data_IF_693715881835
#
_entry.id   IF_693715881835
#
_cell.length_a   1.000
_cell.length_b   1.000
_cell.length_c   1.000
_cell.angle_alpha   90.00
_cell.angle_beta   90.00
_cell.angle_gamma   90.00
#
_symmetry.space_group_name_H-M   'P 1'
#
loop_
_entity.id
_entity.type
_entity.pdbx_description
1 polymer ?
#
# COMPACT_ATOMS: atom_id res chain seq x y z
N UNK A 1 65.88 -14.32 -5.30
CA UNK A 1 64.87 -13.13 -5.25
C UNK A 1 63.56 -13.88 -5.10
N UNK A 2 62.51 -13.83 -4.02
CA UNK A 2 61.26 -14.50 -4.47
C UNK A 2 60.47 -13.22 -4.84
N UNK A 3 59.74 -13.23 -5.39
CA UNK A 3 58.48 -12.15 -5.86
C UNK A 3 57.60 -12.37 -5.09
N UNK A 4 57.18 -11.54 -4.55
CA UNK A 4 55.74 -11.68 -3.93
C UNK A 4 54.35 -11.11 -4.54
N UNK A 5 53.37 -11.83 -5.14
CA UNK A 5 52.58 -11.89 -6.16
C UNK A 5 51.38 -11.40 -5.06
N UNK A 6 50.75 -10.09 -4.44
CA UNK A 6 49.80 -9.67 -4.34
C UNK A 6 48.74 -9.41 -5.12
N UNK A 7 47.75 -10.85 -4.63
CA UNK A 7 46.54 -10.54 -4.97
C UNK A 7 45.77 -9.26 -4.61
N UNK A 8 45.10 -8.44 -5.35
CA UNK A 8 44.43 -7.23 -4.81
C UNK A 8 42.94 -8.07 -5.15
N UNK A 9 42.03 -8.77 -4.54
CA UNK A 9 40.13 -8.80 -4.39
C UNK A 9 40.13 -7.35 -4.67
N UNK A 10 39.39 -6.89 -5.77
CA UNK A 10 38.47 -6.39 -5.64
C UNK A 10 36.72 -6.47 -5.08
N UNK A 11 36.16 -6.49 -4.22
CA UNK A 11 34.83 -6.48 -3.78
C UNK A 11 34.13 -6.02 -5.10
N UNK A 12 33.32 -6.25 -5.41
CA UNK A 12 32.49 -4.97 -6.65
C UNK A 12 31.70 -5.15 -5.41
N UNK A 13 30.91 -4.48 -4.80
CA UNK A 13 29.44 -4.07 -4.53
C UNK A 13 28.55 -3.81 -5.08
N UNK A 14 27.82 -5.09 -5.19
CA UNK A 14 26.49 -4.47 -6.69
C UNK A 14 25.54 -3.71 -5.84
N UNK A 15 25.38 -2.68 -5.83
CA UNK A 15 24.18 -1.42 -5.20
C UNK A 15 23.28 -2.29 -5.70
N UNK A 16 21.77 -3.11 -4.97
CA UNK A 16 20.70 -3.17 -5.56
C UNK A 16 20.14 -2.02 -5.53
N UNK A 17 19.45 -1.80 -6.60
CA UNK A 17 18.44 -0.86 -7.57
C UNK A 17 17.16 -0.68 -6.64
N UNK A 18 16.79 0.35 -5.84
CA UNK A 18 15.38 0.74 -5.87
C UNK A 18 14.30 0.58 -7.08
N UNK A 19 13.48 -0.18 -6.76
CA UNK A 19 12.37 -0.70 -7.82
C UNK A 19 10.96 -0.58 -7.43
N UNK A 20 9.70 -0.46 -8.39
CA UNK A 20 8.86 -0.96 -7.73
C UNK A 20 8.35 -2.17 -7.63
N UNK A 21 8.36 -3.05 -6.33
CA UNK A 21 7.75 -4.27 -5.88
C UNK A 21 6.39 -4.50 -6.36
N UNK A 22 6.16 -5.99 -6.92
CA UNK A 22 4.99 -6.14 -7.23
C UNK A 22 4.44 -7.04 -5.81
N UNK A 23 3.34 -6.99 -5.01
CA UNK A 23 3.19 -8.53 -4.49
C UNK A 23 2.35 -9.49 -5.41
N UNK A 24 2.75 -10.86 -4.71
CA UNK A 24 1.78 -12.10 -5.75
C UNK A 24 0.71 -12.62 -4.89
N UNK A 25 0.14 -11.80 -4.01
CA UNK A 25 -1.79 -11.91 -3.35
C UNK A 25 -1.42 -10.92 -2.66
N UNK A 26 -2.90 -10.95 -2.41
CA UNK A 26 -3.56 -9.96 -1.30
C UNK A 26 -4.54 -10.70 -0.73
N UNK A 27 -5.20 -10.08 0.28
CA UNK A 27 -6.47 -10.27 1.24
C UNK A 27 -7.22 -9.14 1.55
N UNK A 28 -8.43 -9.18 1.98
CA UNK A 28 -8.88 -7.77 2.32
C UNK A 28 -10.07 -8.14 3.41
N UNK A 29 -10.37 -7.61 4.32
CA UNK A 29 -11.57 -7.47 5.08
C UNK A 29 -12.89 -7.56 4.72
N UNK A 30 -12.87 -6.81 3.13
CA UNK A 30 -14.32 -7.34 2.86
C UNK A 30 -13.79 -6.72 1.11
N UNK A 31 -14.74 -7.16 0.28
CA UNK A 31 -15.01 -6.29 -1.56
C UNK A 31 -16.19 -6.15 -1.09
N UNK A 32 -16.55 -4.83 -2.05
CA UNK A 32 -17.95 -4.36 -2.15
C UNK A 32 -18.61 -5.51 -3.22
N UNK A 33 -20.13 -5.88 -2.96
CA UNK A 33 -21.02 -6.65 -3.38
C UNK A 33 -20.04 -8.04 -4.00
N UNK A 34 -19.10 -8.69 -2.80
CA UNK A 34 -17.98 -9.62 -2.97
C UNK A 34 -17.98 -9.77 -4.63
N UNK A 35 -17.89 -8.74 -5.24
CA UNK A 35 -17.46 -8.60 -7.07
C UNK A 35 -15.91 -8.38 -7.08
N UNK A 36 -15.85 -9.26 -7.88
CA UNK A 36 -14.19 -9.22 -8.36
C UNK A 36 -14.06 -7.66 -8.86
N UNK A 37 -14.60 -6.73 -9.79
CA UNK A 37 -14.35 -5.54 -9.58
C UNK A 37 -14.12 -4.62 -8.70
N UNK A 38 -14.12 -4.97 -7.08
CA UNK A 38 -13.43 -4.43 -6.24
C UNK A 38 -12.71 -4.96 -5.45
N UNK A 39 -12.23 -5.67 -5.47
CA UNK A 39 -10.95 -6.52 -4.57
C UNK A 39 -10.02 -5.98 -4.56
N UNK A 40 -9.32 -6.37 -3.58
CA UNK A 40 -7.54 -5.79 -3.40
C UNK A 40 -6.61 -6.19 -4.20
N UNK A 41 -6.66 -6.99 -5.52
CA UNK A 41 -6.53 -7.19 -6.63
C UNK A 41 -6.10 -5.39 -7.18
N UNK A 42 -6.58 -4.58 -7.22
CA UNK A 42 -6.98 -3.42 -7.49
C UNK A 42 -6.01 -2.75 -6.92
N UNK A 43 -5.41 -2.94 -6.10
CA UNK A 43 -4.79 -2.15 -5.22
C UNK A 43 -3.38 -2.25 -6.15
N UNK A 44 -2.88 -2.97 -7.02
CA UNK A 44 -1.41 -2.93 -7.23
C UNK A 44 -1.47 -3.38 -9.06
N UNK A 45 -2.53 -3.17 -9.60
CA UNK A 45 -2.61 -3.62 -11.21
C UNK A 45 -1.86 -2.14 -11.78
N UNK A 46 -2.32 -1.30 -11.31
CA UNK A 46 -1.73 0.16 -11.94
C UNK A 46 -2.94 1.20 -13.08
N UNK A 47 -4.18 0.61 -12.47
CA UNK A 47 -5.60 0.59 -13.45
C UNK A 47 -5.92 1.85 -12.41
N UNK A 48 -6.85 2.59 -13.10
CA UNK A 48 -7.63 3.91 -12.35
C UNK A 48 -8.85 2.87 -11.48
N UNK A 49 -8.70 1.20 -11.74
CA UNK A 49 -10.04 0.72 -10.58
C UNK A 49 -9.37 1.08 -9.20
N UNK A 50 -10.20 0.48 -8.45
CA UNK A 50 -10.19 0.43 -6.62
C UNK A 50 -10.55 -0.35 -6.12
N UNK A 51 -9.85 -0.70 -4.60
CA UNK A 51 -10.35 -1.68 -4.00
C UNK A 51 -11.80 -0.76 -3.41
N UNK A 52 -12.46 -1.28 -2.85
CA UNK A 52 -13.77 -0.60 -1.86
C UNK A 52 -14.35 -1.87 -1.07
N UNK A 53 -14.62 -1.88 0.23
CA UNK A 53 -14.62 -2.22 1.06
C UNK A 53 -16.58 -2.23 1.23
N UNK A 54 -16.99 -3.69 2.15
CA UNK A 54 -18.60 -3.59 1.76
C UNK A 54 -18.56 -3.57 3.33
N UNK A 55 -17.59 -3.56 4.39
CA UNK A 55 -17.96 -2.72 5.63
C UNK A 55 -18.78 -1.47 6.09
N UNK A 56 -19.07 -1.16 5.35
CA UNK A 56 -19.39 0.43 5.67
C UNK A 56 -18.31 1.65 6.62
N UNK A 57 -18.11 2.67 6.00
CA UNK A 57 -17.53 3.71 6.87
C UNK A 57 -16.15 2.80 6.97
N UNK A 58 -15.22 2.29 6.13
CA UNK A 58 -13.92 1.66 6.34
C UNK A 58 -14.14 0.91 8.19
N UNK A 59 -15.00 0.96 8.62
CA UNK A 59 -15.09 -0.01 9.80
C UNK A 59 -14.36 -0.92 9.86
N UNK A 60 -13.22 -1.51 10.96
CA UNK A 60 -12.69 -2.38 10.80
C UNK A 60 -11.97 -3.56 9.52
N UNK A 61 -11.55 -2.14 8.47
CA UNK A 61 -11.29 -2.29 6.91
C UNK A 61 -10.21 -2.22 7.38
N UNK A 62 -9.12 -3.51 6.44
CA UNK A 62 -7.91 -3.96 6.04
C UNK A 62 -7.61 -4.38 4.89
N UNK A 63 -6.21 -4.66 4.53
CA UNK A 63 -5.80 -5.36 3.19
C UNK A 63 -4.37 -5.62 3.57
N UNK A 64 -3.94 -6.89 3.24
CA UNK A 64 -3.16 -7.54 3.15
C UNK A 64 -2.37 -8.09 2.06
N UNK A 65 -0.53 -7.98 1.65
CA UNK A 65 0.37 -7.84 0.78
C UNK A 65 0.78 -9.05 1.21
N UNK A 66 1.25 -10.20 0.33
CA UNK A 66 2.24 -11.23 0.28
C UNK A 66 2.87 -11.02 -0.80
N UNK A 67 4.79 -11.25 -0.86
CA UNK A 67 5.17 -11.13 -1.92
C UNK A 67 6.20 -12.65 -1.91
N UNK A 68 7.15 -12.31 -2.77
CA UNK A 68 7.49 -13.96 -3.07
C UNK A 68 8.64 -14.31 -2.24
N UNK A 69 9.34 -13.06 -1.97
CA UNK A 69 10.72 -13.67 -0.57
C UNK A 69 10.63 -12.14 0.14
N UNK A 70 11.46 -12.10 0.91
CA UNK A 70 11.56 -11.24 2.28
C UNK A 70 12.70 -9.91 0.92
N UNK A 71 12.19 -8.82 0.97
CA UNK A 71 12.43 -7.42 0.45
C UNK A 71 12.22 -6.36 1.38
N UNK A 72 13.62 -5.85 1.09
CA UNK A 72 13.47 -4.41 1.78
C UNK A 72 12.91 -3.32 0.87
N UNK A 73 11.69 -2.99 1.68
CA UNK A 73 10.47 -2.23 1.28
C UNK A 73 11.01 -0.98 2.00
N UNK A 74 11.51 0.38 1.54
CA UNK A 74 11.79 1.54 1.42
C UNK A 74 10.57 2.48 1.66
N UNK A 75 9.87 2.65 1.16
CA UNK A 75 8.44 3.14 1.41
C UNK A 75 7.67 2.53 0.14
N UNK A 76 6.20 3.23 0.52
CA UNK A 76 4.90 2.71 -0.38
C UNK A 76 4.78 3.94 -0.96
N UNK A 77 3.90 4.03 -1.86
CA UNK A 77 2.74 5.04 -2.14
C UNK A 77 1.33 4.95 -2.40
N UNK A 78 0.94 5.49 -1.30
CA UNK A 78 -0.60 5.41 -0.82
C UNK A 78 -1.48 6.16 -2.28
N UNK A 79 -2.44 5.55 -2.77
CA UNK A 79 -2.81 6.64 -3.81
C UNK A 79 -4.89 6.16 -3.66
N UNK A 80 -5.56 7.50 -3.16
CA UNK A 80 -7.00 7.73 -2.57
C UNK A 80 -7.38 7.65 -4.04
N UNK A 81 -8.59 7.57 -4.48
CA UNK A 81 -9.14 7.68 -5.86
C UNK A 81 -9.02 9.06 -6.54
N UNK A 82 -8.48 9.00 -7.47
CA UNK A 82 -7.67 10.12 -8.09
C UNK A 82 -9.20 11.36 -8.87
N UNK A 83 -10.40 10.17 -9.24
CA UNK A 83 -11.59 11.20 -9.53
C UNK A 83 -11.74 11.94 -8.58
N UNK A 84 -11.99 13.29 -8.64
CA UNK A 84 -12.39 14.07 -7.56
C UNK A 84 -14.27 13.79 -6.95
N UNK A 85 -15.11 13.82 -7.83
CA UNK A 85 -16.25 13.20 -7.53
C UNK A 85 -16.14 12.58 -6.81
N UNK A 86 -15.83 11.07 -7.04
CA UNK A 86 -15.38 9.85 -6.37
C UNK A 86 -14.87 9.89 -5.75
N UNK A 87 -13.68 10.75 -5.48
CA UNK A 87 -13.11 10.91 -3.54
C UNK A 87 -13.35 11.93 -2.71
N UNK A 88 -14.42 12.61 -3.51
CA UNK A 88 -14.89 13.40 -2.75
C UNK A 88 -16.51 12.74 -2.19
N UNK A 89 -17.31 11.71 -2.74
CA UNK A 89 -18.10 11.13 -2.45
C UNK A 89 -18.33 9.75 -1.11
N UNK A 90 -16.77 9.06 -1.41
CA UNK A 90 -16.36 7.74 -0.47
C UNK A 90 -15.76 7.74 0.86
N UNK A 91 -15.63 6.96 1.40
CA UNK A 91 -15.10 7.18 3.12
C UNK A 91 -13.94 6.95 2.39
N UNK A 92 -13.24 7.62 3.12
CA UNK A 92 -11.34 7.74 2.54
C UNK A 92 -10.68 7.34 4.13
N UNK A 93 -9.66 6.50 3.84
CA UNK A 93 -8.81 5.89 5.35
C UNK A 93 -8.07 7.52 5.74
N UNK A 94 -8.15 7.33 7.11
CA UNK A 94 -6.98 8.54 7.94
C UNK A 94 -6.41 7.94 8.77
N UNK A 95 -6.67 7.37 9.45
CA UNK A 95 -5.68 6.55 10.30
C UNK A 95 -5.36 5.37 10.32
N UNK A 96 -4.19 4.60 10.15
CA UNK A 96 -3.69 3.80 9.56
C UNK A 96 -2.74 3.45 9.96
N UNK A 97 -2.82 1.63 10.63
CA UNK A 97 -1.54 0.52 11.10
C UNK A 97 -0.94 -0.18 10.04
N UNK A 98 -0.35 0.03 9.84
CA UNK A 98 0.85 -1.02 8.75
C UNK A 98 1.86 -1.89 9.65
N UNK A 99 1.52 -2.96 9.77
CA UNK A 99 2.34 -4.04 9.97
C UNK A 99 3.50 -4.77 8.80
N UNK A 100 4.28 -5.48 9.61
CA UNK A 100 5.00 -6.20 8.25
C UNK A 100 4.72 -7.87 9.07
N UNK A 101 5.50 -8.76 8.61
CA UNK A 101 6.38 -9.68 8.87
C UNK A 101 6.96 -9.83 10.52
N UNK A 102 7.95 -9.00 10.48
CA UNK A 102 8.40 -8.78 11.84
C UNK A 102 7.44 -8.03 12.87
N UNK A 103 6.57 -8.33 13.82
CA UNK A 103 5.68 -7.58 14.58
C UNK A 103 6.25 -6.96 15.22
N UNK A 104 7.81 -6.82 15.02
CA UNK A 104 8.09 -5.24 16.38
C UNK A 104 7.99 -3.89 15.55
N UNK A 105 7.81 -4.27 13.84
CA UNK A 105 7.37 -3.61 13.30
C UNK A 105 5.91 -2.58 13.17
N UNK A 106 5.91 -1.64 13.66
CA UNK A 106 4.32 -0.92 13.73
C UNK A 106 4.48 0.56 13.29
N UNK A 107 3.72 0.81 12.18
CA UNK A 107 3.50 2.52 11.88
C UNK A 107 2.09 3.01 11.78
N UNK A 108 2.04 3.50 12.53
CA UNK A 108 0.58 4.51 12.41
C UNK A 108 0.65 6.07 11.65
N UNK A 109 -0.05 6.09 11.08
CA UNK A 109 -0.02 7.36 9.92
C UNK A 109 -0.83 7.97 9.88
N UNK A 110 -1.32 8.62 9.89
CA UNK A 110 -2.38 9.65 9.31
C UNK A 110 -2.21 10.61 7.95
N UNK A 111 -2.97 9.82 7.11
CA UNK A 111 -3.17 10.25 5.89
C UNK A 111 -3.80 11.67 5.32
N UNK A 112 -3.22 12.53 4.53
CA UNK A 112 -3.68 13.80 4.49
C UNK A 112 -5.19 13.31 3.47
N UNK A 113 -6.33 14.17 4.06
CA UNK A 113 -7.17 13.83 2.97
C UNK A 113 -8.15 15.04 2.26
N UNK A 114 -6.91 14.37 0.85
CA UNK A 114 -6.90 14.32 -0.26
C UNK A 114 -6.52 13.66 -1.55
N UNK A 115 -6.79 13.73 -2.63
CA UNK A 115 -7.04 12.78 -3.68
C UNK A 115 -5.46 12.17 -4.49
N UNK A 116 -4.52 13.00 -3.55
CA UNK A 116 -3.18 12.96 -4.70
C UNK A 116 -2.52 11.67 -3.58
N UNK A 117 -1.37 11.16 -4.40
CA UNK A 117 -0.49 10.20 -3.88
C UNK A 117 0.32 10.98 -2.39
N UNK A 118 0.13 10.13 -1.59
CA UNK A 118 1.26 9.73 -0.21
C UNK A 118 2.16 9.39 -0.30
N UNK A 119 3.30 9.43 0.31
CA UNK A 119 4.76 8.46 0.71
C UNK A 119 4.42 8.25 2.00
N UNK A 120 4.84 7.28 1.94
CA UNK A 120 4.96 6.68 3.63
C UNK A 120 6.42 5.37 4.02
N UNK A 121 7.10 6.53 4.56
CA UNK A 121 8.49 5.65 4.65
C UNK A 121 8.21 4.32 5.90
N UNK A 122 8.78 3.33 5.10
CA UNK A 122 8.56 1.99 5.60
C UNK A 122 9.78 1.37 6.14
N UNK A 123 11.38 1.51 5.39
CA UNK A 123 12.50 0.94 5.72
C UNK A 123 12.29 -0.27 6.69
N UNK A 124 11.91 -1.28 6.26
CA UNK A 124 11.60 -2.37 6.90
C UNK A 124 12.01 -4.00 6.29
N UNK A 125 12.61 -4.76 6.22
CA UNK A 125 12.76 -5.87 5.83
C UNK A 125 11.55 -7.04 5.76
N UNK A 126 10.80 -7.43 4.81
CA UNK A 126 9.34 -8.45 4.96
C UNK A 126 8.91 -8.94 3.90
N UNK A 127 7.92 -10.18 4.24
CA UNK A 127 7.69 -11.08 2.78
C UNK A 127 6.26 -10.74 2.98
N UNK A 128 5.31 -9.87 3.90
CA UNK A 128 4.35 -9.67 4.38
C UNK A 128 4.34 -8.47 4.78
N UNK A 129 3.18 -7.74 4.23
CA UNK A 129 2.77 -6.23 5.03
C UNK A 129 0.99 -6.08 5.07
N UNK A 130 0.96 -5.57 6.43
CA UNK A 130 -0.93 -5.38 6.27
C UNK A 130 -1.37 -3.65 6.88
N UNK A 131 -2.18 -3.28 6.41
CA UNK A 131 -2.85 -2.12 6.35
C UNK A 131 -4.41 -1.82 6.52
N UNK A 132 -4.03 -1.40 8.56
CA UNK A 132 -5.46 -1.79 9.13
C UNK A 132 -5.84 -0.37 8.91
N UNK A 133 -7.56 0.22 8.90
CA UNK A 133 -7.63 1.25 8.51
C UNK A 133 -8.52 1.30 10.15
N UNK A 134 -7.80 2.66 10.79
CA UNK A 134 -8.10 2.68 12.48
C UNK A 134 -9.06 3.57 12.44
N UNK A 135 -9.41 4.96 11.36
CA UNK A 135 -10.19 5.48 11.14
C UNK A 135 -10.34 6.35 9.71
N UNK A 136 -11.54 6.82 9.47
CA UNK A 136 -12.10 7.38 8.11
C UNK A 136 -12.59 8.65 7.93
N UNK A 137 -11.86 9.76 6.98
CA UNK A 137 -13.09 10.83 6.58
C UNK A 137 -14.20 10.34 6.05
N UNK A 138 -15.47 10.72 6.34
CA UNK A 138 -16.88 10.79 5.51
C UNK A 138 -16.85 11.12 4.14
N UNK A 139 -17.47 10.61 3.44
CA UNK A 139 -17.92 11.18 2.37
C UNK A 139 -19.01 12.12 2.27
N UNK A 140 -19.20 13.14 0.99
CA UNK A 140 -20.18 14.51 1.02
C UNK A 140 -20.66 14.58 0.25
N UNK A 141 -21.81 14.95 -0.09
CA UNK A 141 -23.12 14.82 -0.90
C UNK A 141 -22.04 15.92 -1.98
N UNK A 142 -22.30 15.80 -3.28
CA UNK A 142 -21.48 16.16 -4.38
C UNK A 142 -22.30 16.59 -5.65
N UNK A 143 -23.23 17.56 -5.98
CA UNK A 143 -23.61 18.15 -7.12
C UNK A 143 -25.47 17.43 -6.97
N UNK A 144 -25.55 16.87 -5.72
CA UNK A 144 -27.12 15.83 -5.61
C UNK A 144 -27.04 15.03 -5.59
N UNK A 145 -25.76 13.89 -5.37
CA UNK A 145 -25.43 12.84 -5.31
C UNK A 145 -25.23 12.63 -4.15
N UNK A 146 -25.53 11.86 -3.60
CA UNK A 146 -25.74 11.31 -1.98
C UNK A 146 -23.99 10.73 -1.91
N UNK A 147 -23.42 10.95 -0.65
CA UNK A 147 -22.44 9.95 -0.44
C UNK A 147 -22.66 8.64 -0.21
N UNK A 148 -21.37 8.13 -1.17
CA UNK A 148 -21.07 6.40 -1.02
C UNK A 148 -20.93 6.10 0.69
N UNK A 149 -21.23 4.76 0.83
CA UNK A 149 -20.59 4.57 2.54
C UNK A 149 -19.02 3.31 2.17
N UNK A 150 -19.05 3.18 1.39
CA UNK A 150 -17.65 2.43 0.82
C UNK A 150 -16.42 3.08 1.58
N UNK A 151 -15.64 2.35 2.11
CA UNK A 151 -14.10 2.93 1.75
C UNK A 151 -13.56 2.66 0.56
N UNK A 152 -13.03 3.48 -0.29
CA UNK A 152 -12.28 3.66 -1.72
C UNK A 152 -10.86 3.35 -1.22
N UNK A 153 -9.98 2.37 -1.86
CA UNK A 153 -8.23 3.24 -1.75
C UNK A 153 -8.64 2.58 -3.67
N UNK A 154 -7.35 3.33 -4.20
CA UNK A 154 -7.26 3.48 -5.82
C UNK A 154 -5.92 2.28 -5.91
N UNK A 155 -4.72 3.07 -5.01
CA UNK A 155 -3.76 1.99 -5.74
C UNK A 155 -2.70 1.91 -4.35
N UNK A 156 -1.85 1.00 -4.24
CA UNK A 156 -0.50 1.02 -3.24
C UNK A 156 0.75 0.31 -3.65
N UNK A 157 1.38 1.12 -4.69
CA UNK A 157 2.98 0.78 -5.05
C UNK A 157 4.15 0.70 -3.99
N UNK A 158 4.35 -0.54 -4.07
CA UNK A 158 5.80 -0.49 -3.26
C UNK A 158 6.64 -0.45 -4.15
N UNK A 159 7.77 0.28 -3.26
CA UNK A 159 8.91 0.14 -3.56
C UNK A 159 10.67 -0.24 -2.65
N UNK A 160 11.48 -0.77 -3.36
CA UNK A 160 12.19 -1.33 -2.27
C UNK A 160 13.33 -2.46 -3.04
N UNK A 161 14.02 -3.21 -2.59
CA UNK A 161 15.39 -3.98 -3.06
C UNK A 161 15.40 -5.17 -2.91
N UNK A 162 15.17 -6.25 -3.76
CA UNK A 162 15.48 -8.00 -3.82
C UNK A 162 16.79 -8.31 -3.25
#
# INVERSE_FOLDING_TARGET
VVQQITTTSSTTTIQSILQKQYPINCSSSSSYNNGDGWSCENLYDGDPSSWQDNSLQCQDGWVEFSFSQELYIEFLVFQNVEDSKSFSRNFKARDILITTTDSEFLLNKELENDNTSQWIDINATTSYLKIDILSADPGEEVSGSQPFEECAIQEITFYGRG
#
